data_IF_205303923806
#
_entry.id   IF_205303923806
#
_cell.length_a   1.000
_cell.length_b   1.000
_cell.length_c   1.000
_cell.angle_alpha   90.00
_cell.angle_beta   90.00
_cell.angle_gamma   90.00
#
_symmetry.space_group_name_H-M   'P 1'
#
loop_
_entity.id
_entity.type
_entity.pdbx_description
1 polymer ?
#
# COMPACT_ATOMS: atom_id res chain seq x y z
N UNK A 1 28.92 -1.11 54.42
CA UNK A 1 28.90 -2.05 53.78
C UNK A 1 27.57 -2.36 53.36
N UNK A 2 26.74 -2.95 53.68
CA UNK A 2 25.49 -3.33 53.58
C UNK A 2 24.55 -2.48 53.12
N UNK A 3 24.20 -1.27 53.27
CA UNK A 3 23.72 0.11 53.05
C UNK A 3 24.20 0.49 51.60
N UNK A 4 25.47 0.63 51.47
CA UNK A 4 26.15 0.98 50.59
C UNK A 4 25.78 0.14 49.25
N UNK A 5 26.20 -1.34 49.07
CA UNK A 5 25.58 -2.25 48.48
C UNK A 5 24.43 -2.06 48.30
N UNK A 6 23.18 -2.22 48.96
CA UNK A 6 21.88 -2.00 48.51
C UNK A 6 21.76 -0.77 48.18
N UNK A 7 22.05 0.01 48.17
CA UNK A 7 22.01 1.93 47.36
C UNK A 7 22.85 1.61 45.82
N UNK A 8 23.71 0.95 45.47
CA UNK A 8 24.05 0.77 44.41
C UNK A 8 22.81 -0.30 43.25
N UNK A 9 22.62 -1.39 44.13
CA UNK A 9 21.95 -2.12 43.44
C UNK A 9 20.52 -1.69 43.15
N UNK A 10 20.31 -0.67 43.71
CA UNK A 10 18.73 0.30 43.81
C UNK A 10 18.95 1.01 42.57
N UNK A 11 20.42 1.48 42.13
CA UNK A 11 21.04 2.54 41.49
C UNK A 11 20.72 1.43 39.92
N UNK A 12 21.47 0.80 40.02
CA UNK A 12 21.61 -0.63 38.70
C UNK A 12 20.50 -0.98 38.68
N UNK A 13 19.22 -1.33 39.22
CA UNK A 13 17.81 -1.37 39.00
C UNK A 13 17.48 -0.50 38.30
N UNK A 14 17.21 0.79 38.71
CA UNK A 14 16.70 2.04 38.17
C UNK A 14 17.13 2.11 36.86
N UNK A 15 18.81 2.18 36.13
CA UNK A 15 18.96 2.19 35.30
C UNK A 15 18.40 1.27 34.44
N UNK A 16 18.82 0.07 34.84
CA UNK A 16 18.22 -1.32 33.75
C UNK A 16 16.94 -1.00 33.10
N UNK A 17 15.94 -0.55 34.45
CA UNK A 17 14.55 -0.08 33.49
C UNK A 17 14.41 0.59 32.60
N UNK A 18 15.42 2.23 32.99
CA UNK A 18 14.91 3.12 31.62
C UNK A 18 16.07 2.53 30.38
N UNK A 19 16.77 1.65 30.57
CA UNK A 19 17.37 1.49 29.03
C UNK A 19 16.74 0.22 28.76
N UNK A 20 15.85 -0.65 29.31
CA UNK A 20 14.87 -1.47 28.81
C UNK A 20 13.73 -1.16 28.59
N UNK A 21 12.90 0.25 28.89
CA UNK A 21 11.83 1.23 28.53
C UNK A 21 12.37 1.82 27.36
N UNK A 22 13.26 2.63 26.96
CA UNK A 22 13.29 2.94 25.62
C UNK A 22 14.05 2.01 24.94
N UNK A 23 14.24 0.20 25.28
CA UNK A 23 15.07 -0.06 23.86
C UNK A 23 13.44 -1.12 23.92
N UNK A 24 12.19 -1.36 24.54
CA UNK A 24 11.44 -1.17 23.89
C UNK A 24 10.31 -0.51 22.75
N UNK A 25 9.97 0.87 23.46
CA UNK A 25 10.02 2.18 22.77
C UNK A 25 10.67 2.09 21.09
N UNK A 26 11.77 1.99 21.27
CA UNK A 26 12.18 1.45 20.16
C UNK A 26 11.89 0.62 19.18
N UNK A 27 11.97 -0.58 19.87
CA UNK A 27 11.36 -1.48 19.16
C UNK A 27 9.73 -1.56 18.66
N UNK A 28 9.46 -0.99 19.12
CA UNK A 28 7.48 -0.84 18.91
C UNK A 28 7.63 0.16 17.65
N UNK A 29 8.53 1.45 17.65
CA UNK A 29 8.44 2.25 16.69
C UNK A 29 8.96 1.75 15.56
N UNK A 30 10.36 0.71 15.28
CA UNK A 30 10.93 -0.11 14.42
C UNK A 30 9.71 -1.22 13.66
N UNK A 31 9.29 -1.84 14.78
CA UNK A 31 8.04 -2.48 13.93
C UNK A 31 7.25 -2.06 13.26
N UNK A 32 6.63 -0.83 13.76
CA UNK A 32 5.75 0.15 13.01
C UNK A 32 6.14 0.64 11.58
N UNK A 33 7.56 0.79 11.64
CA UNK A 33 8.09 1.61 10.55
C UNK A 33 8.01 0.04 9.49
N UNK A 34 8.40 -0.76 9.79
CA UNK A 34 8.60 -2.01 9.15
C UNK A 34 7.23 -2.31 8.08
N UNK A 35 6.19 -2.48 9.36
CA UNK A 35 4.56 -2.62 8.64
C UNK A 35 4.69 -1.83 7.75
N UNK A 36 4.93 -0.44 8.09
CA UNK A 36 4.56 0.85 6.64
C UNK A 36 5.23 -0.18 5.48
N UNK A 37 6.55 -0.19 5.68
CA UNK A 37 7.21 -0.55 4.25
C UNK A 37 6.69 -1.75 4.03
N UNK A 38 6.45 -2.37 4.67
CA UNK A 38 5.95 -3.96 3.72
C UNK A 38 4.33 -4.09 3.38
N UNK A 39 3.77 -2.91 3.64
CA UNK A 39 2.44 -2.47 3.00
C UNK A 39 2.67 -1.41 2.07
N UNK A 40 3.44 -0.86 1.71
CA UNK A 40 3.72 0.34 0.70
C UNK A 40 4.60 -0.79 -0.65
N UNK A 41 5.54 -1.72 -0.42
CA UNK A 41 5.95 -3.24 -1.08
C UNK A 41 4.66 -3.68 -1.65
N UNK A 42 3.84 -4.19 -0.72
CA UNK A 42 2.51 -5.15 -0.95
C UNK A 42 2.17 -4.83 -2.27
N UNK A 43 1.35 -2.41 -1.92
CA UNK A 43 0.71 -2.52 -2.88
C UNK A 43 1.48 -2.26 -4.30
N UNK A 44 2.48 -1.71 -3.96
CA UNK A 44 3.68 -1.98 -5.77
C UNK A 44 3.78 -3.06 -6.13
N UNK A 45 3.72 -4.35 -5.60
CA UNK A 45 3.41 -5.53 -6.13
C UNK A 45 2.11 -5.47 -6.66
N UNK A 46 0.77 -5.42 -6.40
CA UNK A 46 -0.26 -5.37 -6.71
C UNK A 46 -0.48 -3.88 -7.64
N UNK A 47 0.02 -3.46 -7.55
CA UNK A 47 -0.10 -2.09 -8.97
C UNK A 47 1.07 -2.90 -10.05
N UNK A 48 1.95 -3.42 -9.66
CA UNK A 48 2.61 -3.91 -11.02
C UNK A 48 2.04 -5.20 -11.72
N UNK A 49 1.54 -5.63 -11.14
CA UNK A 49 0.98 -6.91 -11.29
C UNK A 49 -0.27 -6.41 -12.41
N UNK A 50 -1.39 -5.48 -11.58
CA UNK A 50 -2.36 -4.60 -12.45
C UNK A 50 -2.05 -4.30 -13.91
N UNK A 51 -1.02 -3.29 -13.54
CA UNK A 51 -0.43 -2.92 -14.78
C UNK A 51 0.20 -3.80 -15.56
N UNK A 52 0.62 -4.43 -15.34
CA UNK A 52 1.18 -5.90 -16.35
C UNK A 52 -0.22 -6.53 -17.47
N UNK A 53 -1.60 -6.79 -16.14
CA UNK A 53 -2.12 -7.14 -16.82
C UNK A 53 -3.09 -6.12 -17.48
N UNK A 54 -3.30 -5.20 -17.62
CA UNK A 54 -3.11 -3.89 -18.00
C UNK A 54 -2.71 -4.08 -19.67
N UNK A 55 -1.44 -3.95 -19.53
CA UNK A 55 -0.60 -3.67 -20.90
C UNK A 55 -1.10 -5.18 -21.75
N UNK A 56 -0.81 -6.25 -21.14
CA UNK A 56 -1.32 -7.36 -21.75
C UNK A 56 -2.85 -7.52 -22.34
N UNK A 57 -3.64 -6.69 -21.79
CA UNK A 57 -4.93 -6.32 -22.46
C UNK A 57 -5.20 -5.28 -23.63
N UNK A 58 -4.54 -4.56 -23.22
CA UNK A 58 -4.38 -3.88 -24.38
C UNK A 58 -3.51 -3.78 -25.57
N UNK A 59 -2.86 -5.15 -25.43
CA UNK A 59 -1.92 -5.69 -26.48
C UNK A 59 -2.91 -5.81 -27.72
N UNK A 60 -3.88 -6.50 -26.87
CA UNK A 60 -4.83 -6.64 -28.12
C UNK A 60 -5.74 -5.85 -29.00
N UNK A 61 -5.37 -5.58 -30.06
CA UNK A 61 -6.11 -4.68 -30.35
C UNK A 61 -7.23 -4.77 -30.61
N UNK A 62 -8.09 -5.39 -30.35
CA UNK A 62 -9.44 -5.33 -30.36
C UNK A 62 -10.23 -4.62 -28.93
N UNK A 63 -9.35 -5.41 -27.87
CA UNK A 63 -9.66 -5.12 -26.40
C UNK A 63 -8.93 -3.25 -26.19
N UNK A 64 -8.13 -2.95 -27.12
CA UNK A 64 -7.81 -1.13 -27.18
C UNK A 64 -9.25 -0.74 -27.72
N UNK A 65 -9.50 -0.85 -29.19
CA UNK A 65 -10.73 -0.32 -30.20
C UNK A 65 -12.13 -0.37 -28.93
N UNK A 66 -12.03 -1.49 -28.27
CA UNK A 66 -12.94 -1.37 -27.18
C UNK A 66 -13.28 -0.39 -26.56
N UNK A 67 -12.14 -0.28 -25.88
CA UNK A 67 -12.01 0.89 -24.58
C UNK A 67 -11.70 2.06 -25.02
N UNK A 68 -10.94 2.62 -26.72
CA UNK A 68 -11.16 3.57 -27.11
C UNK A 68 -12.77 4.27 -27.39
N UNK A 69 -13.60 2.78 -27.69
CA UNK A 69 -14.75 3.42 -28.15
C UNK A 69 -15.83 3.78 -26.55
N UNK A 70 -15.41 2.90 -25.59
CA UNK A 70 -15.81 3.17 -24.47
C UNK A 70 -15.98 4.48 -23.91
N UNK A 71 -14.33 5.13 -24.18
CA UNK A 71 -13.87 6.32 -23.06
C UNK A 71 -13.78 7.52 -23.92
N UNK A 72 -14.28 7.28 -25.34
CA UNK A 72 -13.93 8.68 -26.13
C UNK A 72 -15.17 8.57 -27.31
N UNK A 73 -15.90 7.66 -27.01
CA UNK A 73 -17.01 7.35 -27.82
C UNK A 73 -17.24 7.43 -29.40
N UNK A 74 -15.71 6.89 -29.25
CA UNK A 74 -15.16 6.35 -30.96
C UNK A 74 -16.13 5.61 -31.90
N UNK A 75 -17.13 6.30 -33.05
CA UNK A 75 -17.56 5.28 -34.06
C UNK A 75 -16.78 5.41 -34.88
N UNK A 76 -17.09 3.97 -35.63
CA UNK A 76 -16.44 3.52 -37.43
C UNK A 76 -17.33 4.64 -38.19
N UNK A 77 -16.96 4.86 -38.96
CA UNK A 77 -17.45 6.03 -39.78
C UNK A 77 -18.82 5.28 -40.67
N UNK A 78 -18.67 4.00 -40.55
CA UNK A 78 -20.23 3.38 -41.46
C UNK A 78 -20.91 3.14 -40.05
N UNK A 79 -21.00 3.71 -38.71
CA UNK A 79 -21.67 3.33 -37.83
C UNK A 79 -23.16 4.03 -37.82
N UNK A 80 -24.49 3.55 -37.56
CA UNK A 80 -25.61 4.25 -38.25
C UNK A 80 -26.22 4.69 -36.61
N UNK A 81 -26.26 5.72 -35.93
CA UNK A 81 -26.70 6.17 -34.94
C UNK A 81 -28.15 5.91 -34.59
N UNK A 82 -28.30 5.02 -33.80
CA UNK A 82 -30.24 4.70 -33.72
C UNK A 82 -30.51 5.67 -32.49
N UNK A 83 -31.58 6.40 -32.87
CA UNK A 83 -32.05 7.19 -31.45
C UNK A 83 -33.45 6.83 -31.18
N UNK A 84 -33.59 6.05 -29.83
CA UNK A 84 -34.79 5.60 -29.77
C UNK A 84 -35.42 6.32 -29.21
N UNK A 85 -36.23 7.38 -29.60
CA UNK A 85 -37.53 8.51 -28.81
C UNK A 85 -38.38 7.39 -27.81
N UNK A 86 -38.62 7.68 -26.62
CA UNK A 86 -39.73 6.86 -26.38
C UNK A 86 -40.91 7.30 -26.28
N UNK A 87 -42.06 6.99 -27.12
CA UNK A 87 -43.27 7.04 -26.82
C UNK A 87 -44.05 7.91 -26.01
N UNK A 88 -44.63 9.08 -25.53
CA UNK A 88 -45.18 9.78 -24.27
C UNK A 88 -46.33 8.88 -23.70
#
# INVERSE_FOLDING_TARGET
>A
MRIVFGLLLIISIGFLGVKIYAFNTERVLQKEKLGILNAEIDKGISENESLKADIQYFMNPYNLEKELRSKFNYKKSEEKMIIVVPDQ
#
